data_IF_845395954545
#
_entry.id   IF_845395954545
#
_cell.length_a   1.000
_cell.length_b   1.000
_cell.length_c   1.000
_cell.angle_alpha   90.00
_cell.angle_beta   90.00
_cell.angle_gamma   90.00
#
_symmetry.space_group_name_H-M   'P 1'
#
loop_
_entity.id
_entity.type
_entity.pdbx_description
1 polymer ?
#
# COMPACT_ATOMS: atom_id res chain seq x y z
N UNK A 1 4.51 -5.54 -7.66
CA UNK A 1 4.56 -5.55 -6.19
C UNK A 1 3.40 -6.29 -6.12
N UNK A 2 3.11 -7.25 -4.83
CA UNK A 2 1.69 -7.54 -4.29
C UNK A 2 1.03 -6.77 -3.51
N UNK A 3 0.22 -6.36 -3.49
CA UNK A 3 -0.76 -5.18 -2.65
C UNK A 3 -1.42 -6.13 -1.23
N UNK A 4 -1.60 -7.63 -1.94
CA UNK A 4 -2.83 -8.12 -1.01
C UNK A 4 -2.09 -9.17 -0.10
N UNK A 5 -0.79 -9.11 -0.58
CA UNK A 5 0.40 -10.07 0.58
C UNK A 5 0.00 -9.79 2.09
N UNK A 6 0.29 -8.32 2.08
CA UNK A 6 0.32 -7.56 3.16
C UNK A 6 -0.78 -7.36 3.92
N UNK A 7 -0.78 -6.85 5.36
CA UNK A 7 -1.49 -6.32 6.62
C UNK A 7 -2.41 -4.78 5.91
N UNK A 8 -0.96 -3.66 5.27
CA UNK A 8 -2.03 -3.20 4.80
C UNK A 8 -0.89 -3.13 2.85
N UNK A 9 -1.91 -2.55 2.17
CA UNK A 9 -1.34 -2.42 1.04
C UNK A 9 -0.39 -1.58 0.34
N UNK A 10 -0.17 -0.46 1.35
CA UNK A 10 0.84 0.42 1.28
C UNK A 10 1.95 -0.39 1.78
N UNK A 11 2.01 -1.16 2.39
CA UNK A 11 3.16 -1.87 3.07
C UNK A 11 4.04 -2.71 1.53
N UNK A 12 3.28 -2.94 0.59
CA UNK A 12 3.93 -3.50 -0.72
C UNK A 12 4.80 -2.48 -1.37
N UNK A 13 5.34 -1.34 -1.28
CA UNK A 13 6.68 -0.76 -1.57
C UNK A 13 7.46 -0.53 -0.48
N UNK A 14 8.95 -0.17 -0.86
CA UNK A 14 9.26 0.80 0.31
C UNK A 14 9.29 1.93 0.54
N UNK A 15 9.50 2.49 1.91
CA UNK A 15 9.37 3.83 2.40
C UNK A 15 10.16 4.65 2.10
N UNK A 16 10.34 6.15 0.83
CA UNK A 16 11.10 6.79 0.64
C UNK A 16 12.09 7.11 1.74
N UNK A 17 10.93 7.93 2.86
CA UNK A 17 11.13 8.94 4.21
C UNK A 17 12.17 7.49 4.97
N UNK A 18 11.71 6.26 5.32
CA UNK A 18 12.68 5.69 6.43
C UNK A 18 13.42 4.83 5.99
N UNK A 19 13.18 4.50 4.66
CA UNK A 19 13.65 3.14 4.21
C UNK A 19 13.55 1.75 4.47
N UNK A 20 12.16 1.66 5.09
CA UNK A 20 11.62 0.70 5.18
C UNK A 20 11.07 -0.46 4.31
N UNK A 21 11.53 -1.75 4.44
CA UNK A 21 11.19 -2.45 3.09
C UNK A 21 9.64 -2.74 2.68
N UNK A 22 9.70 -3.09 1.83
CA UNK A 22 8.24 -4.13 1.49
C UNK A 22 7.73 -4.90 3.04
N UNK A 23 6.47 -5.09 3.72
CA UNK A 23 5.91 -5.80 4.52
C UNK A 23 6.38 -4.89 6.06
N UNK A 24 7.16 -4.39 6.25
CA UNK A 24 7.95 -3.71 7.29
C UNK A 24 7.22 -2.18 7.43
N UNK A 25 6.48 -2.42 9.13
CA UNK A 25 6.19 -0.87 9.32
C UNK A 25 7.24 -0.01 9.30
N UNK A 26 6.65 1.24 8.90
CA UNK A 26 7.66 3.06 8.87
C UNK A 26 8.29 2.65 10.46
N UNK A 27 9.34 3.20 10.57
CA UNK A 27 9.92 3.68 12.10
C UNK A 27 10.36 5.00 11.97
N UNK A 28 10.06 5.49 12.98
CA UNK A 28 10.74 6.88 13.83
C UNK A 28 11.99 6.84 13.24
N UNK A 29 12.37 8.14 13.48
CA UNK A 29 14.09 8.45 13.51
C UNK A 29 14.11 7.92 14.83
N UNK A 30 14.20 7.40 15.92
CA UNK A 30 14.57 6.70 16.83
C UNK A 30 14.63 5.17 16.55
N UNK A 31 13.86 4.84 15.47
CA UNK A 31 14.40 3.75 15.08
C UNK A 31 13.38 2.50 15.38
N UNK A 32 12.70 2.95 16.50
CA UNK A 32 11.22 1.79 17.04
C UNK A 32 10.44 2.08 15.63
N UNK A 33 9.20 1.74 15.79
CA UNK A 33 7.82 1.60 14.84
C UNK A 33 7.37 2.62 15.17
N UNK A 34 6.48 3.40 14.02
CA UNK A 34 5.99 4.35 13.83
C UNK A 34 4.31 3.77 14.34
N UNK A 35 3.57 4.74 14.80
CA UNK A 35 2.33 3.92 14.72
C UNK A 35 1.62 4.41 13.68
N UNK A 36 2.10 4.90 12.87
CA UNK A 36 1.28 5.26 11.47
C UNK A 36 2.45 5.01 10.31
N UNK A 37 1.70 4.63 9.17
CA UNK A 37 2.85 4.51 7.94
C UNK A 37 3.12 6.03 7.75
N UNK A 38 3.98 6.13 7.01
CA UNK A 38 4.79 7.76 6.07
C UNK A 38 3.76 8.31 5.35
N UNK A 39 3.35 9.00 5.44
CA UNK A 39 2.42 9.50 3.87
C UNK A 39 2.94 9.35 2.65
N UNK A 40 4.40 9.83 2.37
CA UNK A 40 5.13 9.69 1.54
C UNK A 40 5.21 7.96 1.02
N UNK A 41 4.92 7.23 1.83
CA UNK A 41 4.47 5.70 1.63
C UNK A 41 3.45 5.16 0.75
N UNK A 42 2.27 6.10 1.30
CA UNK A 42 1.06 6.48 1.01
C UNK A 42 1.09 6.52 -0.54
N UNK A 43 1.71 7.48 -1.10
CA UNK A 43 1.53 8.10 -2.15
C UNK A 43 2.90 7.47 -3.14
N UNK A 44 3.89 6.66 -2.93
CA UNK A 44 4.35 5.84 -3.48
C UNK A 44 3.46 4.81 -3.93
N UNK A 45 3.14 3.89 -2.84
CA UNK A 45 2.10 3.06 -2.91
C UNK A 45 0.75 2.97 -4.47
N UNK A 46 0.37 4.39 -3.89
CA UNK A 46 -1.01 5.15 -5.02
C UNK A 46 0.08 4.74 -6.45
N UNK A 47 1.10 5.37 -6.64
CA UNK A 47 1.62 5.33 -8.07
C UNK A 47 1.94 4.04 -8.16
N UNK A 48 2.26 3.49 -7.64
CA UNK A 48 2.92 1.94 -7.96
C UNK A 48 1.51 1.20 -8.18
N UNK A 49 1.08 1.28 -7.51
CA UNK A 49 -0.91 0.81 -7.73
C UNK A 49 -1.51 1.26 -8.98
N UNK A 50 -1.31 2.51 -9.37
CA UNK A 50 -2.19 3.17 -10.86
C UNK A 50 -1.23 2.25 -11.80
N UNK A 51 0.27 2.70 -12.08
CA UNK A 51 1.27 1.90 -12.52
C UNK A 51 1.08 0.39 -12.84
N UNK A 52 0.73 -0.48 -12.45
CA UNK A 52 0.89 -1.71 -12.46
C UNK A 52 -0.51 -2.35 -12.86
N UNK A 53 -1.99 -1.55 -12.25
CA UNK A 53 -3.38 -1.97 -11.70
C UNK A 53 -4.00 -0.82 -12.74
N UNK A 54 -3.52 0.02 -13.62
CA UNK A 54 -4.32 1.52 -13.94
C UNK A 54 -5.04 2.24 -13.01
N UNK A 55 -5.36 3.50 -13.51
CA UNK A 55 -6.04 4.37 -12.87
C UNK A 55 -7.84 4.10 -12.21
N UNK A 56 -8.01 3.50 -12.62
CA UNK A 56 -9.70 2.59 -12.50
C UNK A 56 -9.55 1.44 -11.82
N UNK A 57 -8.36 0.90 -11.43
CA UNK A 57 -8.50 -0.08 -10.44
C UNK A 57 -8.59 0.17 -9.12
N UNK A 58 -8.94 -0.21 -8.50
CA UNK A 58 -9.78 -0.25 -6.77
C UNK A 58 -9.30 -1.74 -5.89
N UNK A 59 -8.38 -1.67 -4.83
CA UNK A 59 -8.04 -2.78 -4.10
C UNK A 59 -9.12 -2.46 -2.88
N UNK A 60 -9.97 -3.31 -2.10
CA UNK A 60 -10.42 -3.25 -0.93
C UNK A 60 -10.30 -4.17 -0.16
N UNK A 61 -11.14 -3.99 1.22
CA UNK A 61 -10.85 -5.32 1.91
C UNK A 61 -11.78 -6.19 2.24
N UNK A 62 -11.54 -7.44 1.91
CA UNK A 62 -12.41 -8.46 1.53
C UNK A 62 -12.19 -9.77 3.14
N UNK A 63 -12.41 -9.95 3.99
CA UNK A 63 -12.16 -10.32 5.15
C UNK A 63 -11.14 -9.74 5.87
N UNK A 64 -10.16 -10.96 6.09
CA UNK A 64 -8.69 -10.96 6.26
C UNK A 64 -8.17 -10.30 4.84
N UNK A 65 -8.21 -10.64 3.82
CA UNK A 65 -7.19 -10.05 3.33
C UNK A 65 -7.80 -8.61 2.19
N UNK A 66 -7.26 -8.73 1.01
CA UNK A 66 -7.69 -7.57 0.03
C UNK A 66 -7.77 -8.02 -1.40
N UNK A 67 -8.68 -7.69 -2.28
CA UNK A 67 -9.05 -7.89 -3.00
C UNK A 67 -8.86 -6.59 -4.35
N UNK A 68 -8.15 -7.07 -5.55
CA UNK A 68 -8.18 -5.71 -6.84
C UNK A 68 -8.90 -5.69 -7.27
N UNK A 69 -9.78 -4.94 -7.98
CA UNK A 69 -10.66 -4.83 -8.82
C UNK A 69 -9.99 -4.19 -10.15
N UNK A 70 -10.35 -5.01 -11.12
CA UNK A 70 -9.24 -4.00 -12.15
C UNK A 70 -10.17 -2.96 -12.85
N UNK A 71 -11.59 -3.15 -12.98
CA UNK A 71 -12.20 -2.31 -13.18
C UNK A 71 -12.93 -1.28 -12.40
N UNK A 72 -12.58 -1.68 -11.48
CA UNK A 72 -13.02 -0.04 -10.52
C UNK A 72 -14.37 -0.16 -9.43
N UNK A 73 -14.95 0.04 -9.47
CA UNK A 73 -16.51 -0.31 -8.89
C UNK A 73 -17.34 0.47 -9.75
N UNK A 74 -17.34 -0.53 -10.85
CA UNK A 74 -18.56 -0.21 -12.42
C UNK A 74 -19.87 -0.25 -11.31
N UNK A 75 -20.40 0.63 -10.86
CA UNK A 75 -21.92 0.64 -10.11
C UNK A 75 -22.97 1.41 -11.78
N UNK A 76 -23.21 -0.19 -12.24
CA UNK A 76 -24.98 0.42 -12.94
C UNK A 76 -25.60 1.06 -11.54
#
# INVERSE_FOLDING_TARGET
MDFTTWRHPVLAVPCPTCRAGTGAWCKRPSGHRAADLHDARGAEADRAFIRQHGATATIRRDGTGWIIDPHGRERD
#
